data_IF_611510927457
#
_entry.id   IF_611510927457
#
_cell.length_a   1.000
_cell.length_b   1.000
_cell.length_c   1.000
_cell.angle_alpha   90.00
_cell.angle_beta   90.00
_cell.angle_gamma   90.00
#
_symmetry.space_group_name_H-M   'P 1'
#
loop_
_entity.id
_entity.type
_entity.pdbx_description
1 polymer ?
#
# COMPACT_ATOMS: atom_id res chain seq x y z
N UNK A 1 -23.42 -51.43 -27.23
CA UNK A 1 -23.64 -50.25 -27.06
C UNK A 1 -22.41 -50.09 -27.60
N UNK A 2 -23.13 -48.98 -28.88
CA UNK A 2 -22.72 -48.25 -30.01
C UNK A 2 -21.59 -47.13 -29.76
N UNK A 3 -20.22 -47.03 -29.57
CA UNK A 3 -19.73 -45.93 -29.00
C UNK A 3 -19.74 -44.62 -29.87
N UNK A 4 -19.53 -45.40 -31.06
CA UNK A 4 -19.51 -44.73 -32.79
C UNK A 4 -20.37 -43.93 -32.81
N UNK A 5 -21.77 -44.01 -32.78
CA UNK A 5 -23.13 -43.69 -32.70
C UNK A 5 -23.12 -42.19 -31.43
N UNK A 6 -22.30 -42.74 -30.46
CA UNK A 6 -22.65 -41.64 -29.47
C UNK A 6 -22.08 -40.07 -29.74
N UNK A 7 -20.43 -40.80 -30.25
CA UNK A 7 -19.42 -39.55 -30.74
C UNK A 7 -20.26 -39.21 -31.69
N UNK A 8 -20.86 -39.29 -32.91
CA UNK A 8 -21.35 -38.47 -33.84
C UNK A 8 -22.67 -37.88 -33.66
N UNK A 9 -23.56 -38.62 -32.19
CA UNK A 9 -24.53 -37.36 -31.92
C UNK A 9 -24.23 -36.39 -31.23
N UNK A 10 -23.24 -36.43 -30.78
CA UNK A 10 -22.64 -35.80 -29.71
C UNK A 10 -21.70 -34.76 -30.30
N UNK A 11 -21.11 -34.83 -30.89
CA UNK A 11 -20.20 -34.07 -32.17
C UNK A 11 -21.76 -33.32 -33.12
N UNK A 12 -22.69 -33.73 -33.79
CA UNK A 12 -23.67 -32.83 -34.11
C UNK A 12 -24.32 -32.39 -33.34
N UNK A 13 -25.02 -32.77 -32.03
CA UNK A 13 -25.24 -31.65 -30.95
C UNK A 13 -24.38 -30.55 -30.69
N UNK A 14 -22.56 -30.45 -30.10
CA UNK A 14 -21.61 -29.04 -30.88
C UNK A 14 -22.34 -28.78 -31.96
N UNK A 15 -21.97 -28.72 -33.03
CA UNK A 15 -22.05 -27.87 -34.10
C UNK A 15 -23.33 -27.28 -34.12
N UNK A 16 -24.62 -27.69 -34.03
CA UNK A 16 -25.78 -27.16 -33.63
C UNK A 16 -26.02 -26.05 -33.14
N UNK A 17 -25.49 -26.41 -31.57
CA UNK A 17 -25.47 -25.50 -30.64
C UNK A 17 -24.54 -23.95 -30.93
N UNK A 18 -23.19 -24.22 -31.54
CA UNK A 18 -22.14 -23.34 -31.69
C UNK A 18 -22.80 -22.68 -32.96
N UNK A 19 -23.68 -23.61 -34.25
CA UNK A 19 -24.14 -22.38 -35.41
C UNK A 19 -25.16 -22.26 -34.85
N UNK A 20 -26.11 -21.87 -33.92
CA UNK A 20 -27.14 -21.51 -33.86
C UNK A 20 -26.97 -20.19 -33.00
N UNK A 21 -25.71 -20.18 -32.04
CA UNK A 21 -25.54 -19.02 -31.56
C UNK A 21 -24.72 -17.86 -32.43
N UNK A 22 -23.46 -18.40 -32.95
CA UNK A 22 -23.45 -17.75 -34.31
C UNK A 22 -24.59 -16.87 -34.98
N UNK A 23 -25.39 -18.03 -35.66
CA UNK A 23 -26.46 -17.15 -35.81
C UNK A 23 -27.44 -16.22 -35.24
N UNK A 24 -27.42 -16.52 -34.63
CA UNK A 24 -28.22 -15.66 -33.45
C UNK A 24 -27.38 -14.20 -32.95
N UNK A 25 -26.16 -14.79 -32.96
CA UNK A 25 -25.43 -13.46 -32.63
C UNK A 25 -25.02 -12.46 -33.66
N UNK A 26 -25.21 -12.73 -34.86
CA UNK A 26 -25.04 -12.42 -36.12
C UNK A 26 -26.31 -11.43 -36.43
N UNK A 27 -27.35 -11.75 -35.86
CA UNK A 27 -28.76 -11.33 -36.39
C UNK A 27 -28.60 -10.16 -35.09
N UNK A 28 -28.33 -9.69 -34.50
CA UNK A 28 -28.86 -8.92 -32.94
C UNK A 28 -27.43 -7.78 -32.76
N UNK A 29 -27.95 -6.45 -33.84
CA UNK A 29 -26.97 -5.63 -33.43
C UNK A 29 -26.66 -5.03 -32.24
N UNK A 30 -24.75 -5.13 -32.31
CA UNK A 30 -24.59 -4.12 -30.62
C UNK A 30 -25.17 -2.84 -30.29
N UNK A 31 -25.82 -2.89 -29.49
CA UNK A 31 -26.48 -2.03 -28.51
C UNK A 31 -25.49 -1.24 -27.32
N UNK A 32 -23.83 -0.37 -28.74
CA UNK A 32 -23.24 0.38 -28.05
C UNK A 32 -23.10 1.31 -29.35
N UNK A 33 -23.61 2.71 -28.80
CA UNK A 33 -23.65 3.84 -30.07
C UNK A 33 -22.43 3.92 -30.65
N UNK A 34 -22.86 4.51 -31.77
CA UNK A 34 -21.55 4.55 -32.84
C UNK A 34 -21.31 5.87 -32.67
N UNK A 35 -19.65 5.97 -32.32
CA UNK A 35 -19.17 7.07 -32.73
C UNK A 35 -17.68 6.44 -32.93
N UNK A 36 -17.19 6.85 -34.83
CA UNK A 36 -16.46 6.43 -35.00
C UNK A 36 -14.80 7.02 -34.60
N UNK A 37 -13.81 6.38 -34.53
CA UNK A 37 -12.12 7.34 -34.35
C UNK A 37 -11.72 7.61 -35.64
N UNK A 38 -11.68 8.90 -35.66
CA UNK A 38 -11.20 9.27 -37.01
C UNK A 38 -9.78 8.78 -37.32
N UNK A 39 -9.67 8.30 -38.00
CA UNK A 39 -8.00 8.06 -38.64
C UNK A 39 -7.42 9.41 -39.10
N UNK A 40 -5.84 10.01 -39.10
CA UNK A 40 -5.32 10.62 -39.88
C UNK A 40 -3.93 10.30 -39.98
N UNK A 41 -3.93 10.35 -41.55
CA UNK A 41 -2.54 10.29 -41.76
C UNK A 41 -2.29 11.69 -43.06
N UNK A 42 -1.01 12.46 -42.51
CA UNK A 42 0.01 12.87 -43.07
C UNK A 42 -0.87 14.36 -43.98
N UNK A 43 -0.06 15.74 -44.10
CA UNK A 43 0.71 16.81 -44.59
C UNK A 43 0.42 18.11 -44.56
N UNK A 44 1.33 18.98 -44.05
CA UNK A 44 2.24 20.61 -44.23
C UNK A 44 0.80 21.35 -43.64
N UNK A 45 1.95 22.51 -42.95
CA UNK A 45 2.05 23.79 -42.82
C UNK A 45 1.37 24.71 -42.98
N UNK A 46 1.01 25.70 -41.70
CA UNK A 46 1.12 26.99 -41.30
C UNK A 46 -0.13 27.69 -40.58
N UNK A 47 0.22 28.22 -39.19
CA UNK A 47 -0.30 29.49 -38.75
C UNK A 47 -0.88 29.06 -37.58
N UNK A 48 0.08 29.87 -36.44
CA UNK A 48 -0.25 30.86 -35.63
C UNK A 48 -1.18 30.72 -34.57
N UNK A 49 -0.96 30.13 -33.01
CA UNK A 49 -0.92 30.68 -31.63
C UNK A 49 -2.68 31.24 -31.38
N UNK A 50 -2.52 30.17 -30.45
CA UNK A 50 -3.41 31.00 -29.02
C UNK A 50 -3.41 29.55 -27.86
N UNK A 51 -3.00 29.56 -26.82
CA UNK A 51 -3.29 28.97 -25.64
C UNK A 51 -3.56 28.27 -25.48
N UNK A 52 -4.40 27.09 -25.27
CA UNK A 52 -4.87 26.19 -24.26
C UNK A 52 -4.03 25.31 -23.33
N UNK A 53 -3.98 25.36 -21.73
CA UNK A 53 -3.54 24.28 -21.20
C UNK A 53 -4.51 23.47 -20.69
N UNK A 54 -4.06 23.07 -21.48
CA UNK A 54 -4.51 21.49 -20.98
C UNK A 54 -4.20 20.90 -19.67
N UNK A 55 -5.15 20.95 -18.91
CA UNK A 55 -4.82 20.40 -17.64
C UNK A 55 -4.91 18.89 -17.65
N UNK A 56 -3.10 18.44 -17.29
CA UNK A 56 -2.94 17.43 -17.54
C UNK A 56 -3.58 16.38 -15.98
N UNK A 57 -4.54 15.64 -16.27
CA UNK A 57 -4.99 15.00 -15.08
C UNK A 57 -3.82 14.36 -14.69
N UNK A 58 -3.60 14.51 -13.41
CA UNK A 58 -1.76 13.76 -12.89
C UNK A 58 -2.67 12.28 -12.47
N UNK A 59 -2.47 11.30 -13.50
CA UNK A 59 -2.94 10.05 -13.13
C UNK A 59 -2.03 10.07 -12.30
N UNK A 60 -2.77 9.42 -11.03
CA UNK A 60 -1.77 8.95 -9.12
C UNK A 60 -1.32 7.80 -10.12
N UNK A 61 0.39 7.61 -10.00
CA UNK A 61 1.04 6.64 -9.77
C UNK A 61 0.28 5.34 -9.33
N UNK A 62 0.46 4.62 -10.22
CA UNK A 62 -0.49 2.79 -9.13
C UNK A 62 0.35 2.51 -8.04
N UNK A 63 -0.42 1.71 -7.59
CA UNK A 63 0.14 1.52 -5.99
C UNK A 63 1.42 0.63 -5.89
N UNK A 64 2.02 0.49 -5.51
CA UNK A 64 3.36 -0.55 -5.52
C UNK A 64 2.95 -1.84 -4.62
N UNK A 65 3.36 -2.83 -5.44
CA UNK A 65 3.91 -3.97 -4.72
C UNK A 65 2.57 -4.89 -4.88
N UNK A 66 1.53 -4.76 -5.94
CA UNK A 66 0.35 -5.58 -6.59
C UNK A 66 1.05 -6.64 -7.37
N UNK A 67 2.09 -6.03 -8.00
CA UNK A 67 2.43 -6.70 -8.96
C UNK A 67 3.88 -7.83 -8.62
N UNK A 68 3.83 -9.29 -8.93
CA UNK A 68 5.26 -9.96 -8.42
C UNK A 68 6.27 -9.58 -9.55
N UNK A 69 5.89 -8.91 -10.93
CA UNK A 69 6.93 -8.37 -11.87
C UNK A 69 6.31 -6.99 -12.48
N UNK A 70 7.00 -5.88 -12.00
CA UNK A 70 7.21 -5.27 -12.92
C UNK A 70 8.16 -4.01 -12.70
N UNK A 71 8.25 -3.24 -13.88
CA UNK A 71 9.49 -2.41 -14.22
C UNK A 71 11.08 -3.48 -15.06
N UNK A 72 10.58 -4.76 -15.64
CA UNK A 72 11.45 -5.84 -15.30
C UNK A 72 12.27 -6.48 -14.03
N UNK A 73 11.15 -6.03 -13.34
CA UNK A 73 11.90 -7.20 -12.19
C UNK A 73 11.30 -8.06 -11.44
N UNK A 74 11.18 -9.18 -11.00
CA UNK A 74 10.36 -9.81 -10.55
C UNK A 74 10.98 -10.27 -9.24
N UNK A 75 10.05 -10.47 -8.16
CA UNK A 75 10.06 -11.07 -6.60
C UNK A 75 9.91 -12.78 -6.65
N UNK A 76 10.68 -13.43 -6.66
CA UNK A 76 11.20 -14.86 -6.68
C UNK A 76 11.25 -15.00 -5.25
N UNK A 77 10.20 -15.89 -4.31
CA UNK A 77 10.24 -16.42 -3.05
C UNK A 77 11.08 -17.98 -3.12
N UNK A 78 11.97 -18.34 -2.52
CA UNK A 78 13.19 -19.84 -2.36
C UNK A 78 12.77 -20.10 -1.51
N UNK A 79 11.67 -19.42 -0.60
CA UNK A 79 10.73 -19.73 0.75
C UNK A 79 9.29 -19.22 0.57
N UNK A 80 8.33 -19.60 -0.44
CA UNK A 80 7.03 -19.27 -0.37
C UNK A 80 6.20 -19.68 1.02
N UNK A 81 6.77 -20.60 1.60
CA UNK A 81 5.56 -20.96 2.55
C UNK A 81 6.55 -21.91 3.63
N UNK A 82 6.12 -21.08 5.05
CA UNK A 82 6.31 -21.22 6.26
C UNK A 82 5.06 -21.90 7.58
N UNK A 83 5.86 -22.49 8.41
CA UNK A 83 4.61 -23.23 9.37
C UNK A 83 4.50 -21.82 10.58
N UNK A 84 3.34 -21.23 10.80
CA UNK A 84 2.70 -20.29 11.76
C UNK A 84 3.93 -20.78 13.05
N UNK A 85 3.59 -19.14 13.58
CA UNK A 85 4.58 -19.67 15.41
C UNK A 85 5.50 -20.69 15.06
N UNK A 86 6.84 -20.77 14.24
CA UNK A 86 8.36 -21.16 14.09
C UNK A 86 8.55 -20.18 12.97
N UNK A 87 9.83 -19.71 13.48
CA UNK A 87 10.98 -19.30 13.55
C UNK A 87 11.72 -19.47 12.43
N UNK A 88 11.44 -18.57 11.27
CA UNK A 88 11.97 -19.57 9.47
C UNK A 88 12.84 -18.82 9.09
N UNK A 89 13.59 -19.46 7.91
CA UNK A 89 14.30 -18.42 7.43
C UNK A 89 13.42 -18.16 6.29
N UNK A 90 13.31 -16.69 5.77
CA UNK A 90 12.49 -16.71 4.50
C UNK A 90 13.80 -16.23 3.72
N UNK A 91 14.02 -16.63 2.50
CA UNK A 91 14.98 -16.68 1.53
C UNK A 91 14.52 -16.19 -0.03
N UNK A 92 14.26 -15.17 -0.75
CA UNK A 92 14.03 -14.54 -2.05
C UNK A 92 15.28 -14.38 -2.61
N UNK A 93 14.86 -13.99 -4.03
CA UNK A 93 15.79 -13.13 -4.58
C UNK A 93 14.82 -11.87 -5.79
N UNK A 94 15.42 -10.66 -5.91
CA UNK A 94 15.05 -10.05 -7.32
C UNK A 94 15.56 -10.58 -8.21
N UNK A 95 14.88 -11.19 -9.77
CA UNK A 95 15.31 -11.38 -11.16
C UNK A 95 15.16 -10.01 -11.90
N UNK A 96 16.23 -9.89 -12.69
CA UNK A 96 15.77 -9.02 -14.09
C UNK A 96 15.25 -9.58 -14.93
N UNK A 97 14.80 -8.89 -15.96
CA UNK A 97 14.44 -9.60 -17.43
C UNK A 97 14.82 -10.67 -18.33
N UNK A 98 16.27 -10.67 -17.95
CA UNK A 98 17.05 -12.49 -17.97
C UNK A 98 16.84 -13.30 -17.16
N UNK A 99 15.86 -12.90 -16.27
CA UNK A 99 15.79 -13.87 -15.29
C UNK A 99 16.95 -14.29 -14.17
N UNK A 100 18.04 -13.49 -14.98
CA UNK A 100 19.28 -13.21 -13.56
C UNK A 100 19.26 -12.54 -12.15
N UNK A 101 20.05 -12.97 -11.39
CA UNK A 101 19.25 -12.36 -9.88
C UNK A 101 19.95 -10.93 -9.98
N UNK A 102 19.86 -9.95 -9.52
CA UNK A 102 19.71 -9.00 -9.26
C UNK A 102 20.58 -8.80 -8.01
N UNK A 103 22.32 -8.19 -8.38
CA UNK A 103 22.95 -7.96 -7.37
C UNK A 103 23.77 -6.64 -7.26
N UNK A 104 23.49 -5.53 -7.28
CA UNK A 104 23.67 -3.88 -7.48
C UNK A 104 22.51 -3.65 -7.13
N UNK A 105 22.56 -2.66 -5.98
CA UNK A 105 21.14 -2.04 -5.30
C UNK A 105 21.80 -0.96 -4.57
N UNK A 106 21.12 0.32 -5.45
CA UNK A 106 21.42 1.59 -4.35
C UNK A 106 20.86 1.45 -2.74
N UNK A 107 21.79 2.58 -1.92
CA UNK A 107 21.34 2.43 -0.84
C UNK A 107 19.95 3.22 -0.50
N UNK A 108 19.24 3.27 -0.10
CA UNK A 108 18.14 4.65 0.42
C UNK A 108 17.37 4.08 1.79
N UNK A 109 17.61 4.75 2.93
CA UNK A 109 17.28 4.48 4.34
C UNK A 109 18.38 4.19 4.79
N UNK A 110 19.42 3.87 4.79
CA UNK A 110 20.90 3.10 4.98
C UNK A 110 20.88 1.39 4.34
N UNK A 111 19.37 1.22 3.60
CA UNK A 111 19.30 -0.31 3.48
C UNK A 111 19.70 -0.31 1.80
N UNK A 112 19.84 -1.51 1.14
CA UNK A 112 19.59 -1.42 -0.20
C UNK A 112 18.51 -1.83 -0.31
N UNK A 113 17.85 -2.71 0.60
CA UNK A 113 15.70 -3.58 0.21
C UNK A 113 15.40 -3.25 1.46
N UNK A 114 14.21 -3.41 1.23
CA UNK A 114 13.17 -2.95 2.97
C UNK A 114 12.61 -4.52 2.36
N UNK A 115 11.97 -5.18 3.16
CA UNK A 115 11.42 -6.37 2.85
C UNK A 115 10.38 -6.32 4.19
N UNK A 116 9.25 -6.23 3.50
CA UNK A 116 8.16 -6.34 4.31
C UNK A 116 6.89 -7.49 4.35
N UNK A 117 6.77 -8.06 5.27
CA UNK A 117 5.98 -9.24 5.46
C UNK A 117 4.64 -8.52 5.88
N UNK A 118 3.26 -9.02 5.35
CA UNK A 118 1.78 -8.28 6.36
C UNK A 118 1.16 -9.65 5.60
N UNK A 119 0.19 -9.87 6.64
CA UNK A 119 -1.20 -11.18 6.78
C UNK A 119 -2.49 -10.05 6.04
N UNK A 120 -2.90 -11.03 5.21
CA UNK A 120 -4.02 -10.60 4.16
C UNK A 120 -5.24 -9.56 4.95
N UNK A 121 -4.99 -9.70 6.39
CA UNK A 121 -6.64 -9.11 7.22
C UNK A 121 -5.58 -8.14 8.12
N UNK A 122 -4.26 -7.62 8.01
CA UNK A 122 -3.45 -6.65 8.47
C UNK A 122 -2.88 -6.81 9.35
N UNK A 123 -3.37 -7.62 10.08
CA UNK A 123 -3.25 -8.01 12.13
C UNK A 123 -1.57 -8.47 11.94
N UNK A 124 -0.90 -9.03 11.56
CA UNK A 124 0.67 -8.98 11.53
C UNK A 124 0.91 -8.51 10.00
N UNK A 125 2.32 -7.96 11.16
CA UNK A 125 3.65 -6.70 10.17
C UNK A 125 4.55 -8.00 10.54
N UNK A 126 5.63 -7.34 9.76
CA UNK A 126 6.85 -7.96 9.95
C UNK A 126 7.44 -6.52 8.87
N UNK A 127 8.67 -5.36 9.68
CA UNK A 127 9.98 -4.60 9.22
C UNK A 127 11.21 -5.53 8.91
N UNK A 128 11.50 -6.15 7.94
CA UNK A 128 12.51 -7.01 7.80
C UNK A 128 13.38 -6.57 7.45
N UNK A 129 14.65 -6.60 8.34
CA UNK A 129 16.08 -6.14 7.10
C UNK A 129 16.97 -7.69 6.59
N UNK A 130 16.83 -8.61 5.44
CA UNK A 130 17.77 -9.60 5.03
C UNK A 130 18.93 -8.82 4.70
N UNK A 131 19.49 -10.31 4.55
CA UNK A 131 20.85 -9.85 4.47
C UNK A 131 21.21 -10.67 2.49
N UNK A 132 22.13 -10.13 1.88
CA UNK A 132 22.40 -10.77 0.74
C UNK A 132 23.53 -10.97 0.35
N UNK A 133 23.50 -12.17 0.17
CA UNK A 133 24.55 -13.06 0.00
C UNK A 133 25.28 -12.87 -1.65
N UNK A 134 26.58 -12.70 -2.11
CA UNK A 134 27.12 -12.61 -2.96
C UNK A 134 26.71 -12.73 -4.35
N UNK A 135 25.52 -14.10 -4.44
CA UNK A 135 25.03 -14.45 -5.55
C UNK A 135 23.48 -13.85 -5.88
N UNK A 136 23.26 -12.54 -4.54
CA UNK A 136 22.00 -11.94 -5.05
C UNK A 136 20.39 -12.53 -3.94
N UNK A 137 20.76 -13.74 -3.39
CA UNK A 137 19.91 -14.22 -2.37
C UNK A 137 19.81 -13.45 -1.41
N UNK A 138 18.87 -13.08 -0.86
CA UNK A 138 18.27 -12.03 0.32
C UNK A 138 17.60 -13.40 1.23
N UNK A 139 18.43 -13.17 2.35
CA UNK A 139 17.58 -14.29 3.73
C UNK A 139 17.30 -13.22 5.03
N UNK A 140 16.52 -13.38 5.99
CA UNK A 140 15.93 -13.32 7.06
C UNK A 140 15.50 -14.14 7.56
N UNK A 141 15.49 -14.28 9.04
CA UNK A 141 14.78 -15.26 10.01
C UNK A 141 13.69 -14.22 10.45
N UNK A 142 12.52 -14.95 10.20
CA UNK A 142 11.45 -14.31 10.94
C UNK A 142 10.19 -15.19 11.67
N UNK A 143 9.47 -14.92 12.68
CA UNK A 143 8.65 -15.63 12.95
C UNK A 143 7.18 -14.90 12.62
N UNK A 144 6.09 -15.73 11.82
CA UNK A 144 5.02 -15.32 11.54
C UNK A 144 4.15 -16.33 12.58
N UNK A 145 3.28 -15.40 13.18
CA UNK A 145 2.66 -16.09 14.43
C UNK A 145 1.76 -16.50 14.15
N UNK A 146 0.72 -16.48 13.20
CA UNK A 146 -0.79 -16.64 12.76
C UNK A 146 -0.66 -17.64 11.41
N UNK A 147 -1.79 -18.46 11.17
CA UNK A 147 -1.99 -18.84 9.71
C UNK A 147 -2.70 -18.34 9.14
N UNK A 148 -2.04 -18.21 7.88
CA UNK A 148 -3.22 -17.75 6.40
C UNK A 148 -2.23 -17.29 5.50
N UNK A 149 -2.87 -16.55 4.59
CA UNK A 149 -2.56 -16.12 3.25
C UNK A 149 -1.58 -14.31 3.84
N UNK A 150 0.04 -14.11 3.17
CA UNK A 150 0.34 -13.19 3.48
C UNK A 150 0.87 -12.55 2.59
N UNK A 151 1.49 -11.18 2.12
CA UNK A 151 2.26 -10.62 1.02
C UNK A 151 3.23 -10.35 1.63
N UNK A 152 4.45 -10.57 0.79
CA UNK A 152 5.71 -10.13 1.19
C UNK A 152 6.47 -9.01 -0.25
N UNK A 153 6.32 -7.77 0.40
CA UNK A 153 7.15 -6.76 -0.19
C UNK A 153 8.44 -6.52 -0.56
N UNK A 154 9.03 -6.60 -1.59
CA UNK A 154 10.52 -6.04 -1.76
C UNK A 154 10.39 -4.43 -2.56
N UNK A 155 10.75 -3.81 -1.52
CA UNK A 155 10.82 -2.20 -2.24
C UNK A 155 12.68 -1.79 -2.07
N UNK A 156 13.17 -1.63 -2.83
CA UNK A 156 14.16 -1.09 -3.47
C UNK A 156 14.52 -0.51 -4.76
N UNK A 157 15.46 0.07 -5.01
CA UNK A 157 16.23 0.48 -6.17
C UNK A 157 17.63 -0.01 -7.37
N UNK A 158 17.11 -0.45 -7.94
CA UNK A 158 18.05 -0.88 -8.83
C UNK A 158 19.28 -0.13 -9.12
N UNK A 159 20.63 -0.76 -8.87
CA UNK A 159 21.78 0.60 -9.02
C UNK A 159 22.28 0.51 -10.55
N UNK A 160 21.16 1.23 -11.35
CA UNK A 160 21.35 1.49 -12.70
C UNK A 160 21.03 2.88 -12.91
N UNK A 161 21.84 3.96 -14.03
CA UNK A 161 21.36 5.32 -14.32
C UNK A 161 20.18 5.69 -14.59
N UNK A 162 19.32 6.52 -13.95
CA UNK A 162 17.89 6.54 -14.19
C UNK A 162 16.64 5.80 -12.96
N UNK A 163 17.29 4.61 -12.53
CA UNK A 163 16.64 3.84 -12.46
C UNK A 163 15.51 4.80 -10.95
N UNK A 164 14.34 4.26 -10.93
CA UNK A 164 13.17 4.85 -9.93
C UNK A 164 13.32 3.47 -9.03
N UNK A 165 12.77 3.69 -7.47
CA UNK A 165 12.58 2.77 -7.00
C UNK A 165 11.15 2.15 -7.15
N UNK A 166 11.29 0.56 -6.95
CA UNK A 166 10.49 -0.22 -7.29
C UNK A 166 9.87 -1.27 -6.24
N UNK A 167 8.76 -1.52 -5.97
CA UNK A 167 8.00 -2.12 -5.01
C UNK A 167 7.13 -3.39 -5.68
N UNK A 168 7.89 -5.04 -5.55
CA UNK A 168 7.37 -5.82 -5.91
C UNK A 168 6.57 -6.96 -4.66
N UNK A 169 5.31 -7.29 -4.68
CA UNK A 169 5.13 -7.99 -4.21
C UNK A 169 4.76 -9.30 -4.03
N UNK A 170 4.64 -10.53 -3.62
CA UNK A 170 4.94 -12.01 -3.57
C UNK A 170 3.71 -12.71 -2.72
N UNK A 171 3.07 -13.57 -2.99
CA UNK A 171 2.38 -14.22 -1.97
C UNK A 171 2.96 -15.23 -1.62
N UNK A 172 2.78 -15.45 0.17
CA UNK A 172 4.02 -16.19 1.12
C UNK A 172 2.38 -16.82 1.47
N UNK A 173 2.43 -18.18 2.00
CA UNK A 173 1.48 -18.93 2.58
C UNK A 173 2.22 -19.35 4.21
N UNK A 174 1.47 -19.36 5.30
CA UNK A 174 1.69 -19.76 6.62
C UNK A 174 0.85 -20.65 6.98
N UNK A 175 1.04 -21.47 6.94
CA UNK A 175 0.65 -22.88 7.52
C UNK A 175 0.29 -23.08 8.76
N UNK A 176 -1.53 -23.62 8.64
CA UNK A 176 -1.20 -24.05 10.15
C UNK A 176 -2.90 -23.80 10.24
N UNK A 177 -3.59 -23.78 11.34
CA UNK A 177 -5.00 -23.86 11.49
C UNK A 177 -5.40 -21.74 11.38
N UNK A 178 -5.65 -21.23 10.55
CA UNK A 178 -5.92 -20.08 9.89
C UNK A 178 -7.49 -19.51 10.50
N UNK A 179 -7.56 -18.73 10.91
CA UNK A 179 -8.59 -18.09 11.94
C UNK A 179 -8.29 -16.24 11.52
N UNK A 180 -9.00 -16.21 10.14
CA UNK A 180 -8.85 -14.68 10.29
C UNK A 180 -9.47 -13.66 10.82
N UNK A 181 -8.80 -12.72 10.74
CA UNK A 181 -9.40 -11.15 11.84
C UNK A 181 -10.38 -10.41 11.12
N UNK A 182 -11.35 -9.69 11.55
CA UNK A 182 -11.67 -8.43 10.88
C UNK A 182 -10.41 -7.75 10.85
N UNK A 183 -10.27 -6.58 9.75
CA UNK A 183 -9.68 -5.15 10.36
C UNK A 183 -9.44 -4.42 11.24
N UNK A 184 -8.62 -4.08 12.83
CA UNK A 184 -8.46 -3.21 13.23
C UNK A 184 -9.37 -1.79 12.78
N UNK A 185 -10.44 -1.25 13.76
CA UNK A 185 -11.29 -0.11 13.68
C UNK A 185 -10.44 1.05 13.26
N UNK A 186 -10.54 2.08 12.69
CA UNK A 186 -10.31 3.18 12.50
C UNK A 186 -9.79 3.87 13.93
N UNK A 187 -8.56 4.46 13.97
CA UNK A 187 -8.32 5.00 15.27
C UNK A 187 -6.63 5.85 14.68
N UNK A 188 -7.13 7.62 15.23
CA UNK A 188 -6.12 8.46 15.16
C UNK A 188 -4.34 8.02 16.34
N UNK A 189 -4.96 7.49 17.28
CA UNK A 189 -4.38 6.53 18.37
C UNK A 189 -3.33 5.11 18.01
N UNK A 190 -2.55 4.59 18.45
CA UNK A 190 -1.93 3.80 18.64
C UNK A 190 -1.22 3.49 20.18
N UNK A 191 -1.68 1.94 20.62
CA UNK A 191 -0.56 1.76 22.05
C UNK A 191 0.53 1.11 21.45
N UNK A 192 1.52 0.89 21.75
CA UNK A 192 2.87 -0.32 22.22
C UNK A 192 3.59 -0.22 23.07
N UNK A 193 3.58 -0.93 24.14
CA UNK A 193 4.71 -1.04 25.27
C UNK A 193 4.68 0.03 26.38
N UNK A 194 3.61 0.75 26.28
CA UNK A 194 3.20 1.60 27.34
C UNK A 194 3.37 3.37 26.34
N UNK A 195 4.05 3.30 25.12
CA UNK A 195 4.20 4.44 24.48
C UNK A 195 2.77 4.30 23.79
N UNK A 196 2.33 5.68 23.84
CA UNK A 196 1.09 6.45 22.95
C UNK A 196 1.45 7.17 21.59
N UNK A 197 1.10 6.71 20.43
CA UNK A 197 1.44 7.49 19.53
C UNK A 197 0.28 8.04 18.46
N UNK A 198 0.08 9.06 18.40
CA UNK A 198 -0.83 10.21 17.78
C UNK A 198 -0.77 10.39 16.60
N UNK A 199 -1.44 10.14 15.48
CA UNK A 199 -1.49 10.54 14.06
C UNK A 199 -2.64 11.26 13.84
N UNK A 200 -1.47 12.77 13.39
CA UNK A 200 -2.57 13.65 12.93
C UNK A 200 -2.25 14.23 11.83
N UNK A 201 -3.37 14.57 10.70
CA UNK A 201 -3.33 14.65 9.32
C UNK A 201 -4.04 13.77 8.86
N UNK A 202 -4.61 13.90 7.43
CA UNK A 202 -6.03 12.48 6.71
C UNK A 202 -5.18 12.80 5.40
N UNK A 203 -4.82 11.40 4.88
CA UNK A 203 -4.91 10.95 3.74
C UNK A 203 -5.76 11.71 2.77
N UNK A 204 -5.48 11.58 1.42
CA UNK A 204 -6.70 11.86 0.43
C UNK A 204 -6.23 11.51 -1.03
N UNK A 205 -7.31 11.16 -1.48
CA UNK A 205 -6.89 10.45 -2.99
C UNK A 205 -6.41 11.16 -3.57
N UNK A 206 -5.03 11.08 -4.19
CA UNK A 206 -4.45 11.52 -5.35
C UNK A 206 -3.64 12.79 -4.82
N UNK A 207 -4.03 12.78 -3.77
CA UNK A 207 -3.23 13.93 -3.01
C UNK A 207 -1.63 13.59 -1.88
N UNK A 208 -0.84 14.74 -2.50
CA UNK A 208 0.25 14.39 -1.22
C UNK A 208 -0.46 15.00 -0.06
N UNK A 209 -0.38 14.27 0.92
CA UNK A 209 -0.52 15.13 2.44
C UNK A 209 0.35 14.75 3.55
N UNK A 210 0.88 15.49 4.42
CA UNK A 210 1.71 15.64 5.63
C UNK A 210 0.86 14.40 6.45
N UNK A 211 1.46 13.89 7.23
CA UNK A 211 1.17 12.70 8.06
C UNK A 211 1.96 12.93 9.36
N UNK A 212 2.12 13.58 11.05
CA UNK A 212 2.47 13.77 11.61
C UNK A 212 2.55 12.63 12.74
N UNK A 213 3.43 11.89 13.08
CA UNK A 213 3.32 10.70 14.23
C UNK A 213 3.76 11.36 15.53
N UNK A 214 3.09 11.41 16.73
CA UNK A 214 3.87 12.22 17.77
C UNK A 214 3.68 11.02 19.00
N UNK A 215 4.84 10.84 19.35
CA UNK A 215 5.59 9.86 20.33
C UNK A 215 5.46 9.96 22.10
N UNK A 216 4.55 9.18 22.37
CA UNK A 216 4.30 9.75 24.28
C UNK A 216 4.76 8.62 24.89
N UNK A 217 5.30 9.12 25.85
CA UNK A 217 5.64 7.57 27.27
C UNK A 217 5.00 7.75 28.58
N UNK A 218 4.46 7.27 29.08
CA UNK A 218 3.29 7.82 29.91
C UNK A 218 2.99 8.84 30.40
N UNK A 219 2.44 9.90 28.78
CA UNK A 219 1.85 11.15 29.16
C UNK A 219 3.38 12.09 28.82
N UNK A 220 4.53 11.83 28.46
CA UNK A 220 5.37 12.65 28.17
C UNK A 220 5.99 12.55 26.98
N UNK A 221 6.03 13.61 26.53
CA UNK A 221 6.75 13.30 25.05
C UNK A 221 7.91 13.03 24.94
N UNK A 222 8.84 11.77 24.31
CA UNK A 222 9.80 11.43 23.90
C UNK A 222 10.39 12.10 22.89
N UNK A 223 11.26 12.47 23.17
CA UNK A 223 12.44 14.09 22.43
C UNK A 223 13.60 13.51 22.50
N UNK A 224 13.95 12.16 21.95
CA UNK A 224 15.38 11.18 22.38
C UNK A 224 15.56 9.93 21.80
N UNK A 225 14.47 9.71 20.66
CA UNK A 225 14.12 8.59 19.60
C UNK A 225 15.66 8.54 19.12
N UNK A 226 15.67 7.26 18.70
CA UNK A 226 17.08 6.70 18.07
C UNK A 226 17.04 6.42 16.82
N UNK A 227 17.75 7.00 15.79
CA UNK A 227 17.69 6.66 14.24
C UNK A 227 18.06 5.24 14.09
N UNK A 228 16.92 4.43 13.49
CA UNK A 228 16.82 3.58 12.92
C UNK A 228 16.57 3.62 11.33
N UNK A 229 17.39 2.22 10.86
CA UNK A 229 17.62 2.77 9.51
C UNK A 229 17.78 4.29 8.43
N UNK A 230 18.34 4.88 9.14
CA UNK A 230 18.64 6.26 9.00
C UNK A 230 17.63 7.00 8.93
N UNK A 231 16.39 6.95 9.71
CA UNK A 231 15.54 7.72 10.18
C UNK A 231 14.93 7.77 11.70
N UNK A 232 14.27 8.78 12.71
CA UNK A 232 13.64 8.81 13.84
C UNK A 232 12.50 8.29 13.32
N UNK A 233 11.70 7.55 12.35
CA UNK A 233 10.64 6.69 12.44
C UNK A 233 10.49 6.25 10.66
N UNK A 234 10.17 5.06 10.58
CA UNK A 234 9.54 4.37 8.97
C UNK A 234 8.13 4.60 9.09
N UNK A 235 7.59 4.81 8.15
CA UNK A 235 5.99 4.45 8.26
C UNK A 235 5.86 3.81 6.72
N UNK A 236 4.92 2.85 6.71
CA UNK A 236 4.60 1.49 5.52
C UNK A 236 3.04 1.80 6.03
N UNK A 237 2.23 2.44 4.42
CA UNK A 237 1.05 2.00 4.55
C UNK A 237 0.68 0.87 3.73
N UNK A 238 -0.37 0.30 3.77
CA UNK A 238 -1.12 -0.89 3.00
C UNK A 238 -2.78 -0.64 3.09
N UNK A 239 -3.27 -0.65 1.81
CA UNK A 239 -4.48 -0.39 1.16
C UNK A 239 -5.22 -1.93 1.99
N UNK A 240 -6.04 -1.94 2.72
CA UNK A 240 -7.12 -2.94 3.00
C UNK A 240 -7.85 -3.58 1.99
N UNK A 241 -8.01 -5.02 1.71
CA UNK A 241 -8.08 -5.73 0.97
C UNK A 241 -7.12 -6.20 0.17
N UNK A 242 -6.34 -6.02 -0.87
CA UNK A 242 -5.73 -5.91 -2.26
C UNK A 242 -4.02 -5.60 -1.21
N UNK A 243 -3.67 -4.69 -0.07
CA UNK A 243 -2.50 -4.30 0.62
C UNK A 243 -1.33 -3.89 -0.21
N UNK A 244 -2.29 -2.72 -1.39
CA UNK A 244 -1.19 -1.65 -1.96
C UNK A 244 -0.80 -1.25 -1.65
N UNK A 245 0.94 -0.78 -1.75
CA UNK A 245 1.96 -0.44 -0.82
C UNK A 245 1.78 1.14 -0.94
N UNK A 246 1.89 1.94 0.04
CA UNK A 246 2.01 3.73 -0.24
C UNK A 246 3.39 3.79 0.18
N UNK A 247 3.68 4.60 -1.23
CA UNK A 247 4.83 5.60 -1.24
C UNK A 247 4.71 6.57 -0.42
N UNK A 248 5.78 6.28 0.87
CA UNK A 248 5.83 7.17 1.87
C UNK A 248 7.27 8.03 2.04
N UNK A 249 7.72 9.18 2.35
CA UNK A 249 8.53 9.52 2.21
C UNK A 249 9.00 10.51 3.81
N UNK A 250 9.85 9.94 4.50
CA UNK A 250 10.10 11.10 5.54
C UNK A 250 10.35 12.22 5.42
N UNK A 251 9.77 13.26 5.82
CA UNK A 251 10.34 15.08 6.07
C UNK A 251 11.41 14.79 6.34
N UNK A 252 12.52 13.75 7.24
CA UNK A 252 13.58 14.49 8.20
C UNK A 252 14.46 13.60 7.95
N UNK A 253 16.16 13.65 7.98
CA UNK A 253 16.73 12.79 8.76
C UNK A 253 17.66 13.44 9.75
N UNK A 254 18.36 11.91 10.22
CA UNK A 254 19.48 12.24 12.10
C UNK A 254 20.34 13.34 11.43
N UNK A 255 21.43 13.56 11.77
CA UNK A 255 22.37 14.28 11.40
C UNK A 255 22.35 16.00 10.26
N UNK A 256 20.97 16.26 9.62
CA UNK A 256 20.41 17.00 9.36
C UNK A 256 20.72 18.43 9.12
N UNK A 257 20.76 18.62 10.79
CA UNK A 257 20.56 19.75 11.21
C UNK A 257 19.89 20.46 11.64
N UNK A 258 18.15 20.23 11.48
CA UNK A 258 17.10 20.12 11.70
C UNK A 258 16.03 20.15 12.01
N UNK A 259 16.18 18.24 11.96
CA UNK A 259 15.29 17.31 12.09
C UNK A 259 15.62 16.94 14.00
N UNK A 260 14.98 17.13 14.76
CA UNK A 260 14.82 16.94 16.26
C UNK A 260 14.78 15.47 16.39
N UNK A 261 15.22 14.76 17.16
CA UNK A 261 14.96 13.26 17.64
C UNK A 261 13.33 12.93 18.26
N UNK A 262 12.07 13.65 17.68
CA UNK A 262 11.07 13.83 18.58
C UNK A 262 10.93 14.71 18.65
N UNK A 263 9.88 14.73 19.28
CA UNK A 263 8.53 13.83 19.59
C UNK A 263 7.60 13.41 18.68
N UNK A 264 7.38 14.41 17.48
CA UNK A 264 6.81 14.30 15.81
C UNK A 264 7.94 14.25 15.29
N UNK A 265 7.53 12.39 14.15
CA UNK A 265 7.93 12.81 12.93
C UNK A 265 7.05 12.67 11.85
N UNK A 266 7.32 13.12 10.80
CA UNK A 266 6.87 13.78 9.87
C UNK A 266 6.81 12.47 9.08
N UNK A 267 5.37 12.32 8.10
CA UNK A 267 5.66 11.64 6.53
C UNK A 267 5.00 12.57 5.45
N UNK A 268 5.37 12.32 4.15
CA UNK A 268 4.30 12.60 3.01
C UNK A 268 4.10 11.73 2.61
N UNK A 269 2.60 11.46 1.97
CA UNK A 269 1.86 10.07 1.88
C UNK A 269 1.11 10.65 0.85
N UNK A 270 0.93 9.62 -0.39
CA UNK A 270 0.03 10.04 -1.36
C UNK A 270 -0.80 8.83 -1.36
N UNK A 271 -2.05 8.95 -0.80
CA UNK A 271 -3.17 7.77 -1.82
C UNK A 271 -3.51 7.61 -2.68
N UNK A 272 -3.72 5.80 -3.39
CA UNK A 272 -3.69 5.59 -4.64
C UNK A 272 -5.57 5.84 -4.70
N UNK A 273 -6.66 5.54 -3.56
CA UNK A 273 -7.78 5.65 -4.02
C UNK A 273 -8.36 6.24 -2.77
N UNK A 274 -9.64 6.06 -2.62
CA UNK A 274 -10.64 5.99 -0.98
C UNK A 274 -10.32 4.87 -0.39
N UNK A 275 -10.38 4.46 0.52
CA UNK A 275 -10.60 3.33 1.11
C UNK A 275 -10.03 2.91 2.91
N UNK A 276 -9.97 1.73 3.43
CA UNK A 276 -9.64 1.87 4.47
C UNK A 276 -7.84 1.53 4.75
N UNK A 277 -6.98 1.75 5.37
CA UNK A 277 -5.58 2.11 5.18
C UNK A 277 -4.98 1.52 6.14
N UNK A 278 -3.62 0.43 6.43
CA UNK A 278 -3.80 0.14 7.95
C UNK A 278 -2.06 0.59 7.92
N UNK A 279 -1.45 1.25 8.98
CA UNK A 279 -0.62 2.13 8.72
C UNK A 279 0.87 1.52 9.87
N UNK A 280 1.69 0.99 9.67
CA UNK A 280 2.57 0.86 10.69
C UNK A 280 4.25 1.84 10.27
N UNK A 281 4.25 3.03 11.77
CA UNK A 281 4.97 3.16 12.31
C UNK A 281 6.18 2.42 13.04
N UNK A 282 7.13 1.93 12.70
CA UNK A 282 8.52 1.76 13.69
C UNK A 282 9.67 3.07 14.06
N UNK A 283 9.30 2.90 15.47
CA UNK A 283 10.38 3.75 16.05
C UNK A 283 11.02 2.95 16.60
N UNK A 284 12.72 3.89 17.07
CA UNK A 284 13.30 3.30 18.29
C UNK A 284 13.82 4.43 19.02
N UNK A 285 13.42 3.38 20.52
CA UNK A 285 13.76 4.03 22.19
C UNK A 285 13.61 3.47 22.89
N UNK A 286 14.87 4.24 23.91
CA UNK A 286 15.71 2.94 25.06
C UNK A 286 15.90 1.23 24.10
N UNK A 287 16.56 1.54 23.02
CA UNK A 287 17.85 0.68 22.24
C UNK A 287 16.38 -0.50 21.53
N UNK A 288 15.32 -0.50 21.79
CA UNK A 288 14.19 -1.23 21.06
C UNK A 288 13.63 -0.50 19.95
N UNK A 289 13.40 -1.48 19.00
CA UNK A 289 12.22 -1.02 17.87
C UNK A 289 11.03 -1.48 18.25
N UNK A 290 9.90 -0.05 18.03
CA UNK A 290 8.92 -0.61 18.26
C UNK A 290 7.69 -0.30 16.81
N UNK A 291 6.85 -1.55 16.98
CA UNK A 291 5.47 -0.72 15.83
C UNK A 291 4.15 -0.31 16.53
N UNK A 292 3.99 1.13 16.10
CA UNK A 292 2.67 1.50 16.45
C UNK A 292 1.92 1.39 15.02
N UNK A 293 0.32 0.74 15.43
CA UNK A 293 -0.02 0.48 14.06
C UNK A 293 -1.48 1.17 13.89
N UNK A 294 -2.03 1.53 12.72
CA UNK A 294 -3.53 2.85 12.85
C UNK A 294 -3.64 2.45 11.76
N UNK A 295 -5.40 2.64 11.99
CA UNK A 295 -6.49 2.10 10.50
C UNK A 295 -6.59 3.80 10.48
N UNK A 296 -6.86 3.69 9.48
CA UNK A 296 -7.49 5.06 8.22
C UNK A 296 -8.28 4.87 7.58
N UNK A 297 -9.46 5.88 7.25
CA UNK A 297 -10.48 5.94 6.11
C UNK A 297 -9.99 7.01 5.58
N UNK A 298 -9.44 6.54 4.03
CA UNK A 298 -9.69 7.76 2.94
C UNK A 298 -10.65 7.60 2.59
N UNK A 299 -11.62 9.14 2.33
CA UNK A 299 -12.82 9.26 1.76
C UNK A 299 -12.76 9.43 0.47
N UNK A 300 -14.28 8.82 -0.52
CA UNK A 300 -14.07 9.12 -1.53
C UNK A 300 -14.13 10.45 -1.95
N UNK A 301 -13.20 10.70 -2.75
CA UNK A 301 -12.74 12.02 -2.98
C UNK A 301 -13.99 12.86 -3.81
N UNK A 302 -15.37 13.77 -3.26
CA UNK A 302 -16.24 14.13 -3.81
C UNK A 302 -15.46 15.67 -4.17
N UNK A 303 -15.65 16.38 -5.15
CA UNK A 303 -15.25 17.79 -5.57
C UNK A 303 -16.60 18.80 -4.34
N UNK A 304 -16.01 19.46 -3.63
CA UNK A 304 -16.08 20.68 -2.63
C UNK A 304 -16.94 19.72 -1.34
N UNK A 305 -16.04 19.77 -0.51
CA UNK A 305 -16.58 19.47 0.95
C UNK A 305 -16.12 20.86 1.83
N UNK A 306 -16.50 22.45 1.34
CA UNK A 306 -16.97 23.18 2.05
C UNK A 306 -17.67 23.03 2.99
N UNK A 307 -18.34 22.32 4.49
CA UNK A 307 -18.54 22.47 4.88
C UNK A 307 -17.41 22.67 6.35
N UNK A 308 -17.33 23.84 6.79
CA UNK A 308 -16.95 24.27 7.98
C UNK A 308 -17.83 23.63 9.51
N UNK A 309 -18.14 22.42 9.95
CA UNK A 309 -18.46 22.00 11.51
C UNK A 309 -18.18 22.87 12.42
N UNK A 310 -18.51 24.20 13.33
CA UNK A 310 -18.21 24.76 14.09
C UNK A 310 -19.51 23.64 15.40
N UNK A 311 -18.49 23.66 16.38
CA UNK A 311 -19.37 22.61 17.29
C UNK A 311 -20.61 23.77 17.95
N UNK A 312 -21.65 23.16 17.63
CA UNK A 312 -22.67 24.02 18.49
C UNK A 312 -22.64 23.61 20.09
N UNK A 313 -22.60 25.05 20.84
CA UNK A 313 -22.73 24.95 22.06
C UNK A 313 -24.46 24.70 22.50
N UNK A 314 -24.44 23.98 23.42
CA UNK A 314 -25.63 23.78 24.48
C UNK A 314 -25.96 24.98 24.93
N UNK A 315 -27.49 25.44 25.11
CA UNK A 315 -28.39 25.94 25.69
C UNK A 315 -27.81 26.01 27.38
N UNK A 316 -27.50 26.81 28.22
CA UNK A 316 -27.70 26.59 29.50
C UNK A 316 -29.22 26.97 29.88
N UNK A 317 -29.33 26.11 30.96
CA UNK A 317 -30.57 25.88 31.69
C UNK A 317 -30.50 27.80 32.47
N UNK A 318 -31.23 28.41 32.58
CA UNK A 318 -31.56 29.31 33.41
C UNK A 318 -32.51 28.90 34.47
N UNK A 319 -32.30 28.51 35.90
CA UNK A 319 -32.59 28.96 36.79
C UNK A 319 -33.48 29.87 36.93
N UNK A 320 -34.82 29.91 37.06
CA UNK A 320 -35.43 30.74 37.81
C UNK A 320 -35.64 31.12 39.09
N UNK A 321 -34.30 31.88 39.61
CA UNK A 321 -34.45 32.30 41.21
C UNK A 321 -35.30 33.59 41.67
N UNK A 322 -36.68 33.19 41.88
CA UNK A 322 -37.54 34.13 42.35
C UNK A 322 -37.08 34.33 44.14
N UNK A 323 -37.29 36.16 44.12
CA UNK A 323 -37.39 36.62 46.00
C UNK A 323 -36.32 38.32 45.38
N UNK A 324 -37.80 38.68 46.37
CA UNK A 324 -38.10 39.93 46.92
C UNK A 324 -37.59 41.04 45.88
N UNK A 325 -38.24 42.24 46.32
CA UNK A 325 -39.64 42.86 47.62
C UNK A 325 -39.05 44.21 47.79
N UNK A 326 -39.08 45.34 47.15
CA UNK A 326 -39.64 46.87 47.87
C UNK A 326 -39.99 47.31 46.37
#
# INVERSE_FOLDING_TARGET
MNTGLKITAFAAAIAATFGTAYGVGTSIDPVVAKKPPTAHDEHAEAGEGAGGKTAGGHESAPAGGLQISEGGYTLALDTPRVAAGTSSVLSFSVKDESGRKVTAYQREHGKELHFIVASRDLTVYRHLHPTRAADGTWSVRAELPAAGGYRAFADFKPAKKGATGVTLGADLAVSGKAEPAALPPARATAEVDGYRVTLDGALAPGKANELKLTVTKDGKPVTNLQPYLGAYGHLVALRAGDLAYLHVHPNGEPDDGVTEPGPEVSFTATAPSSGAYRLFLDFQHEGEVRTAAFTVDVPAGGADATTGAKPSAEPGETEEIDGHGH
#
